data_IF_629452707861
#
_entry.id   IF_629452707861
#
_cell.length_a   1.000
_cell.length_b   1.000
_cell.length_c   1.000
_cell.angle_alpha   90.00
_cell.angle_beta   90.00
_cell.angle_gamma   90.00
#
_symmetry.space_group_name_H-M   'P 1'
#
loop_
_entity.id
_entity.type
_entity.pdbx_description
1 polymer ?
#
# COMPACT_ATOMS: atom_id res chain seq x y z
N UNK A 1 1.57 -29.43 -42.66
CA UNK A 1 2.68 -29.92 -41.76
C UNK A 1 2.20 -29.15 -40.20
N UNK A 2 1.31 -29.52 -39.32
CA UNK A 2 1.10 -28.75 -38.59
C UNK A 2 2.35 -28.98 -37.61
N UNK A 3 3.18 -27.99 -37.44
CA UNK A 3 3.94 -27.95 -36.03
C UNK A 3 3.31 -28.28 -35.15
N UNK A 4 3.15 -29.53 -34.03
CA UNK A 4 3.17 -29.74 -32.83
C UNK A 4 3.79 -28.81 -31.80
N UNK A 5 3.07 -27.55 -31.63
CA UNK A 5 4.10 -27.06 -30.21
C UNK A 5 3.65 -27.76 -29.20
N UNK A 6 4.56 -28.48 -29.02
CA UNK A 6 4.84 -29.17 -27.87
C UNK A 6 4.49 -28.58 -26.33
N UNK A 7 2.89 -28.26 -25.62
CA UNK A 7 2.49 -27.46 -25.02
C UNK A 7 3.83 -27.57 -23.62
N UNK A 8 4.48 -26.28 -23.59
CA UNK A 8 5.23 -26.09 -22.47
C UNK A 8 4.42 -26.70 -20.70
N UNK A 9 4.89 -27.47 -20.32
CA UNK A 9 4.15 -28.21 -18.75
C UNK A 9 4.05 -26.79 -18.25
N UNK A 10 2.46 -26.71 -17.62
CA UNK A 10 1.95 -25.86 -16.66
C UNK A 10 2.57 -24.89 -15.92
N UNK A 11 3.38 -23.83 -15.44
CA UNK A 11 3.92 -23.29 -14.58
C UNK A 11 3.29 -23.45 -13.30
N UNK A 12 4.18 -24.40 -11.97
CA UNK A 12 3.80 -24.30 -10.60
C UNK A 12 3.73 -22.82 -10.28
N UNK A 13 2.23 -22.82 -9.66
CA UNK A 13 1.38 -21.56 -9.10
C UNK A 13 2.23 -20.99 -8.21
N UNK A 14 2.71 -19.82 -8.13
CA UNK A 14 3.58 -19.38 -7.07
C UNK A 14 2.91 -18.97 -5.65
N UNK A 15 1.57 -19.09 -5.45
CA UNK A 15 0.27 -19.16 -4.55
C UNK A 15 0.89 -19.64 -3.18
N UNK A 16 1.16 -19.40 -1.97
CA UNK A 16 1.61 -20.07 -0.90
C UNK A 16 0.74 -20.42 0.07
N UNK A 17 0.79 -21.40 0.67
CA UNK A 17 0.03 -22.16 1.44
C UNK A 17 -0.42 -21.23 2.38
N UNK A 18 -1.97 -21.50 3.04
CA UNK A 18 -2.17 -20.50 4.06
C UNK A 18 -1.40 -21.42 5.34
N UNK A 19 -1.37 -20.54 6.61
CA UNK A 19 -0.88 -20.75 8.18
C UNK A 19 -1.92 -21.72 8.57
N UNK A 20 -3.20 -21.34 8.17
CA UNK A 20 -4.03 -22.13 8.85
C UNK A 20 -5.36 -22.23 8.09
N UNK A 21 -6.21 -23.53 8.31
CA UNK A 21 -7.35 -24.53 7.58
C UNK A 21 -8.46 -22.86 7.02
N UNK A 22 -8.92 -22.87 5.97
CA UNK A 22 -9.92 -21.74 5.83
C UNK A 22 -11.21 -22.45 6.21
N UNK A 23 -11.52 -23.19 6.85
CA UNK A 23 -12.21 -24.25 7.13
C UNK A 23 -12.97 -24.35 8.35
N UNK A 24 -11.72 -24.78 9.39
CA UNK A 24 -11.52 -24.70 10.75
C UNK A 24 -10.98 -24.33 11.90
N UNK A 25 -9.88 -23.16 10.90
CA UNK A 25 -8.92 -22.48 11.50
C UNK A 25 -7.59 -23.18 12.51
N UNK A 26 -7.64 -24.65 12.11
CA UNK A 26 -6.89 -25.32 12.55
C UNK A 26 -4.91 -24.98 11.71
N UNK A 27 -3.95 -25.37 12.65
CA UNK A 27 -2.86 -25.36 12.16
C UNK A 27 -2.25 -26.17 11.09
N UNK A 28 -3.09 -27.62 11.59
CA UNK A 28 -2.90 -28.92 11.16
C UNK A 28 -3.10 -29.25 9.50
N UNK A 29 -2.09 -28.86 8.90
CA UNK A 29 -1.76 -28.62 7.30
C UNK A 29 -0.93 -29.70 6.98
N UNK A 30 -1.41 -30.40 5.51
CA UNK A 30 -0.61 -31.15 5.45
C UNK A 30 -0.48 -31.10 3.37
N UNK A 31 0.55 -31.17 2.74
CA UNK A 31 0.51 -31.19 1.48
C UNK A 31 -0.22 -32.81 0.78
N UNK A 32 -1.30 -32.47 0.17
CA UNK A 32 -2.01 -33.96 -0.33
C UNK A 32 -1.50 -34.31 -1.53
N UNK A 33 -1.35 -32.74 -2.68
CA UNK A 33 -0.59 -33.28 -3.91
C UNK A 33 -0.80 -32.03 -4.90
N UNK A 34 -1.13 -32.26 -6.11
CA UNK A 34 -1.01 -31.08 -7.21
C UNK A 34 -2.39 -31.31 -8.32
N UNK A 35 -2.86 -30.70 -8.63
CA UNK A 35 -3.85 -30.18 -9.49
C UNK A 35 -3.45 -29.29 -10.80
N UNK A 36 -3.13 -29.86 -11.71
CA UNK A 36 -2.84 -29.62 -12.88
C UNK A 36 -4.12 -28.15 -13.80
N UNK A 37 -4.09 -27.19 -14.07
CA UNK A 37 -4.59 -26.54 -14.88
C UNK A 37 -4.29 -26.56 -16.10
N UNK A 38 -4.90 -25.83 -16.75
CA UNK A 38 -4.43 -25.54 -18.29
C UNK A 38 -3.03 -24.34 -18.52
N UNK A 39 -3.36 -23.74 -17.44
CA UNK A 39 -1.80 -22.60 -17.45
C UNK A 39 -1.16 -23.10 -16.37
N UNK A 40 -1.57 -23.25 -15.14
CA UNK A 40 -0.80 -23.58 -13.88
C UNK A 40 -0.74 -24.87 -13.10
N UNK A 41 0.19 -25.61 -12.43
CA UNK A 41 -0.04 -26.37 -11.54
C UNK A 41 -0.21 -26.09 -10.05
N UNK A 42 -1.55 -26.04 -9.68
CA UNK A 42 -1.81 -25.59 -8.31
C UNK A 42 -1.73 -27.08 -6.88
N UNK A 43 -0.95 -26.50 -6.09
CA UNK A 43 -0.83 -27.71 -4.46
C UNK A 43 -2.28 -27.38 -4.52
N UNK A 44 -1.95 -28.72 -3.42
CA UNK A 44 -3.55 -29.04 -2.87
C UNK A 44 -3.09 -29.27 -1.44
N UNK A 45 -3.58 -29.01 -0.41
CA UNK A 45 -3.54 -29.24 0.66
C UNK A 45 -4.91 -30.02 1.51
N UNK A 46 -4.64 -30.48 2.56
CA UNK A 46 -5.63 -31.08 3.54
C UNK A 46 -5.26 -30.88 5.16
N UNK A 47 -6.55 -30.47 5.67
CA UNK A 47 -6.25 -30.58 6.94
C UNK A 47 -6.73 -31.57 7.73
N UNK A 48 -5.82 -31.84 8.85
CA UNK A 48 -5.30 -33.24 9.59
C UNK A 48 -6.74 -32.95 10.47
N UNK A 49 -7.01 -31.56 10.70
CA UNK A 49 -8.26 -31.48 12.01
C UNK A 49 -9.76 -31.75 11.62
N UNK A 50 -10.13 -30.75 10.51
CA UNK A 50 -11.55 -31.27 9.81
C UNK A 50 -11.05 -32.07 8.69
N UNK A 51 -10.61 -32.69 8.26
CA UNK A 51 -10.30 -34.03 6.82
C UNK A 51 -10.74 -32.81 5.75
N UNK A 52 -10.98 -31.88 5.64
CA UNK A 52 -11.39 -31.14 4.47
C UNK A 52 -9.90 -31.15 3.46
N UNK A 53 -10.05 -31.30 2.30
CA UNK A 53 -9.01 -30.77 1.17
C UNK A 53 -9.36 -29.29 0.59
N UNK A 54 -8.01 -28.91 -0.03
CA UNK A 54 -8.93 -27.28 -0.86
C UNK A 54 -7.70 -26.74 -1.06
N UNK A 55 -7.45 -25.89 -2.23
CA UNK A 55 -6.54 -25.37 -3.11
C UNK A 55 -6.15 -24.08 -1.95
N UNK A 56 -4.90 -23.76 -2.17
CA UNK A 56 -4.27 -22.65 -1.71
C UNK A 56 -5.08 -21.34 -1.93
N UNK A 57 -5.35 -19.97 -1.79
CA UNK A 57 -4.98 -18.67 -2.26
C UNK A 57 -6.78 -18.91 -2.16
N UNK A 58 -6.73 -17.27 -2.24
CA UNK A 58 -8.54 -16.58 -2.52
C UNK A 58 -9.12 -17.36 -3.04
N UNK A 59 -10.50 -17.38 -2.69
CA UNK A 59 -11.62 -17.58 -3.10
C UNK A 59 -11.91 -17.12 -4.81
N UNK A 60 -11.72 -16.08 -4.85
CA UNK A 60 -11.53 -15.55 -6.11
C UNK A 60 -10.78 -16.33 -7.53
N UNK A 61 -9.91 -17.27 -7.05
CA UNK A 61 -9.48 -18.20 -7.93
C UNK A 61 -10.10 -19.81 -8.56
N UNK A 62 -10.81 -19.96 -7.61
CA UNK A 62 -11.42 -21.13 -8.08
C UNK A 62 -12.17 -21.28 -9.33
N UNK A 63 -11.97 -22.13 -10.00
CA UNK A 63 -12.80 -22.63 -11.13
C UNK A 63 -12.28 -21.37 -12.52
N UNK A 64 -11.00 -20.33 -11.86
CA UNK A 64 -10.45 -19.92 -13.13
C UNK A 64 -9.03 -20.44 -13.88
N UNK A 65 -9.07 -20.33 -15.07
CA UNK A 65 -8.28 -20.52 -16.36
C UNK A 65 -7.22 -19.93 -16.10
N UNK A 66 -7.05 -18.87 -15.80
CA UNK A 66 -5.66 -17.96 -15.94
C UNK A 66 -5.63 -17.70 -14.24
N UNK A 67 -4.01 -17.73 -14.52
CA UNK A 67 -3.06 -17.79 -12.76
C UNK A 67 -3.97 -16.11 -12.35
N UNK A 68 -3.83 -15.15 -11.08
CA UNK A 68 -4.26 -14.60 -10.45
C UNK A 68 -3.38 -13.39 -10.91
N UNK A 69 -2.15 -13.54 -11.17
CA UNK A 69 -0.44 -12.43 -11.99
C UNK A 69 -1.21 -11.93 -12.85
N UNK A 70 -1.60 -12.74 -13.64
CA UNK A 70 -1.92 -12.07 -14.86
C UNK A 70 -3.12 -11.55 -14.81
N UNK A 71 -4.57 -12.09 -13.99
CA UNK A 71 -5.35 -11.86 -14.04
C UNK A 71 -5.44 -9.72 -13.20
N UNK A 72 -4.37 -9.83 -12.19
CA UNK A 72 -4.08 -8.58 -11.53
C UNK A 72 -3.29 -7.46 -12.52
N UNK A 73 -2.31 -7.91 -13.51
CA UNK A 73 -1.75 -7.53 -14.53
C UNK A 73 -2.81 -6.96 -15.36
N UNK A 74 -3.48 -8.00 -15.70
CA UNK A 74 -4.35 -6.66 -17.06
C UNK A 74 -5.17 -5.79 -16.62
N UNK A 75 -6.01 -6.21 -15.46
CA UNK A 75 -6.66 -4.95 -14.66
C UNK A 75 -5.94 -3.56 -14.58
N UNK A 76 -4.28 -4.14 -13.96
CA UNK A 76 -3.43 -2.79 -13.50
C UNK A 76 -3.16 -2.04 -14.68
N UNK A 77 -2.56 -3.02 -16.10
CA UNK A 77 -2.44 -2.20 -17.68
C UNK A 77 -3.17 -1.41 -17.69
N UNK A 78 -4.52 -2.11 -17.65
CA UNK A 78 -5.47 -1.25 -18.58
C UNK A 78 -6.23 -0.10 -17.77
N UNK A 79 -6.17 -0.04 -16.05
CA UNK A 79 -6.17 1.16 -15.08
C UNK A 79 -5.06 2.15 -15.56
N UNK A 80 -3.82 1.53 -15.89
CA UNK A 80 -3.18 2.83 -16.44
C UNK A 80 -2.60 3.15 -17.41
N UNK A 81 -4.27 3.19 -18.74
CA UNK A 81 -4.57 4.06 -19.64
C UNK A 81 -4.55 3.06 -20.83
N UNK A 82 -3.88 2.41 -20.83
CA UNK A 82 -3.97 0.96 -22.05
C UNK A 82 -5.26 0.68 -22.39
N UNK A 83 -5.47 0.65 -23.73
CA UNK A 83 -7.11 0.18 -24.38
C UNK A 83 -6.97 -1.70 -23.87
N UNK A 84 -8.20 -2.01 -24.22
CA UNK A 84 -8.01 -3.62 -24.37
C UNK A 84 -7.91 -4.39 -25.08
N UNK A 85 -7.42 -3.21 -26.61
CA UNK A 85 -6.55 -4.35 -27.30
C UNK A 85 -5.42 -4.03 -26.92
N UNK A 86 -4.39 -2.97 -26.77
CA UNK A 86 -2.98 -2.59 -26.13
C UNK A 86 -2.70 -4.37 -24.83
N UNK A 87 -3.38 -4.20 -23.93
CA UNK A 87 -3.44 -4.61 -22.50
C UNK A 87 -3.78 -6.24 -23.24
N UNK A 88 -4.32 -6.67 -24.06
CA UNK A 88 -4.51 -8.06 -23.88
C UNK A 88 -2.99 -8.10 -25.30
N UNK A 89 -2.51 -7.24 -26.46
CA UNK A 89 -1.47 -7.47 -26.93
C UNK A 89 -0.16 -8.17 -26.00
N UNK A 90 0.28 -6.99 -25.10
CA UNK A 90 0.71 -6.92 -23.90
C UNK A 90 0.79 -7.84 -23.29
N UNK A 91 0.21 -8.87 -22.81
CA UNK A 91 -0.05 -9.54 -21.91
C UNK A 91 0.12 -11.30 -22.53
N UNK A 92 -0.78 -11.02 -24.51
CA UNK A 92 -0.23 -12.42 -24.71
C UNK A 92 1.34 -12.49 -25.23
N UNK A 93 2.11 -11.38 -25.75
CA UNK A 93 3.21 -11.39 -25.45
C UNK A 93 3.94 -11.97 -24.10
N UNK A 94 3.55 -11.55 -23.22
CA UNK A 94 4.12 -11.21 -22.06
C UNK A 94 4.47 -12.87 -21.83
N UNK A 95 3.05 -13.23 -21.84
CA UNK A 95 2.78 -14.50 -21.03
C UNK A 95 2.57 -16.13 -22.21
N UNK A 96 3.29 -15.70 -23.47
CA UNK A 96 3.07 -16.63 -24.47
C UNK A 96 2.04 -17.19 -24.46
N UNK A 97 0.97 -17.20 -24.51
CA UNK A 97 -0.16 -17.27 -24.60
C UNK A 97 -1.82 -16.28 -24.77
N UNK A 98 -2.46 -16.68 -25.68
CA UNK A 98 -3.64 -15.44 -25.87
C UNK A 98 -4.60 -15.30 -25.00
N UNK A 99 -4.46 -14.06 -24.40
CA UNK A 99 -5.40 -13.34 -23.63
C UNK A 99 -5.93 -12.15 -24.15
N UNK A 100 -7.23 -12.89 -24.43
CA UNK A 100 -8.37 -12.03 -25.15
C UNK A 100 -9.10 -10.61 -24.71
N UNK A 101 -9.27 -9.57 -25.10
CA UNK A 101 -9.76 -8.29 -24.80
C UNK A 101 -11.17 -8.81 -24.07
N UNK A 102 -11.79 -9.57 -24.69
CA UNK A 102 -13.03 -9.99 -23.82
C UNK A 102 -13.42 -10.68 -22.95
N UNK A 103 -11.71 -11.15 -22.58
CA UNK A 103 -11.12 -11.69 -21.53
C UNK A 103 -11.03 -10.74 -20.08
N UNK A 104 -10.16 -9.93 -20.62
CA UNK A 104 -9.79 -8.92 -19.58
C UNK A 104 -11.17 -7.90 -19.27
N UNK A 105 -11.89 -7.89 -20.00
CA UNK A 105 -13.40 -6.70 -20.19
C UNK A 105 -13.76 -7.79 -18.88
N UNK A 106 -14.45 -8.65 -19.09
CA UNK A 106 -14.77 -9.91 -17.79
C UNK A 106 -14.49 -9.56 -16.90
N UNK A 107 -13.03 -9.83 -16.48
CA UNK A 107 -12.07 -9.04 -15.23
C UNK A 107 -12.28 -8.12 -14.89
N UNK A 108 -12.84 -6.70 -15.45
CA UNK A 108 -12.70 -5.25 -14.92
C UNK A 108 -14.30 -5.60 -14.13
N UNK A 109 -14.94 -6.12 -15.18
CA UNK A 109 -16.51 -6.72 -14.12
C UNK A 109 -16.20 -7.47 -13.14
N UNK A 110 -15.61 -8.30 -12.88
CA UNK A 110 -16.00 -9.29 -11.89
C UNK A 110 -15.40 -8.97 -10.72
N UNK A 111 -14.60 -7.21 -10.91
CA UNK A 111 -13.58 -6.88 -9.88
C UNK A 111 -14.10 -5.21 -9.95
N UNK A 112 -15.04 -4.88 -9.45
CA UNK A 112 -15.35 -3.73 -9.52
C UNK A 112 -14.83 -3.05 -8.39
N UNK A 113 -15.01 -3.26 -6.57
CA UNK A 113 -14.43 -3.04 -5.62
C UNK A 113 -12.89 -2.78 -5.69
N UNK A 114 -12.38 -3.25 -6.59
CA UNK A 114 -10.51 -3.82 -6.36
C UNK A 114 -10.25 -2.62 -7.76
N UNK A 115 -11.23 -2.49 -8.62
CA UNK A 115 -10.91 -1.48 -10.01
C UNK A 115 -11.61 -0.17 -9.53
N UNK A 116 -11.67 0.33 -8.85
CA UNK A 116 -12.48 2.04 -8.57
C UNK A 116 -11.96 3.12 -8.90
N UNK A 117 -10.75 3.11 -9.34
CA UNK A 117 -9.97 3.80 -10.35
C UNK A 117 -10.47 3.95 -11.96
N UNK A 118 -11.60 2.98 -12.34
CA UNK A 118 -11.84 3.18 -13.71
C UNK A 118 -13.01 4.10 -13.56
N UNK A 119 -13.73 5.19 -12.61
CA UNK A 119 -14.62 5.95 -12.15
C UNK A 119 -13.41 7.69 -13.04
N UNK A 120 -12.73 7.20 -12.36
CA UNK A 120 -11.80 8.34 -12.39
C UNK A 120 -10.41 8.14 -14.06
N UNK A 121 -10.79 7.02 -14.08
CA UNK A 121 -9.99 6.41 -15.51
C UNK A 121 -10.07 7.25 -17.07
N UNK A 122 -11.03 7.64 -17.32
CA UNK A 122 -11.43 8.69 -18.69
C UNK A 122 -10.67 9.71 -18.58
N UNK A 123 -10.94 10.57 -16.89
CA UNK A 123 -9.86 11.78 -16.62
C UNK A 123 -8.82 12.02 -16.51
N UNK A 124 -8.34 10.57 -16.50
CA UNK A 124 -6.79 10.31 -16.23
C UNK A 124 -5.96 10.48 -17.19
N UNK A 125 -6.60 9.60 -18.69
CA UNK A 125 -6.32 9.64 -19.59
C UNK A 125 -6.26 10.15 -20.50
N UNK A 126 -7.13 11.47 -19.83
CA UNK A 126 -6.95 12.88 -20.91
C UNK A 126 -5.51 13.62 -20.50
N UNK A 127 -4.86 13.38 -18.87
CA UNK A 127 -4.30 14.32 -18.66
C UNK A 127 -2.42 13.60 -18.80
N UNK A 128 -2.66 12.60 -18.80
CA UNK A 128 -1.37 11.41 -18.87
C UNK A 128 -1.11 10.26 -19.82
N UNK A 129 0.00 10.29 -20.53
CA UNK A 129 -0.05 8.58 -21.36
C UNK A 129 0.15 7.57 -20.27
N UNK A 130 0.09 6.44 -20.79
CA UNK A 130 0.33 5.52 -19.43
C UNK A 130 1.70 4.82 -18.89
N UNK A 131 2.26 5.73 -20.00
CA UNK A 131 3.86 5.57 -18.84
C UNK A 131 4.45 6.62 -18.23
N UNK A 132 3.31 7.95 -18.08
CA UNK A 132 3.74 9.28 -17.39
C UNK A 132 2.72 8.58 -16.06
N UNK A 133 2.02 8.07 -16.41
CA UNK A 133 0.53 7.72 -15.15
C UNK A 133 1.11 7.92 -13.87
N UNK A 134 1.96 7.05 -13.43
CA UNK A 134 2.70 6.46 -12.04
C UNK A 134 4.00 7.69 -12.46
N UNK A 135 4.51 8.40 -11.58
CA UNK A 135 6.12 8.58 -11.31
C UNK A 135 6.44 8.00 -10.25
N UNK A 136 7.54 7.29 -10.49
CA UNK A 136 8.39 6.42 -9.11
C UNK A 136 9.95 6.82 -9.53
N UNK A 137 10.30 7.15 -8.28
CA UNK A 137 11.68 7.65 -7.58
C UNK A 137 12.34 6.43 -6.69
N UNK A 138 13.42 6.17 -6.90
CA UNK A 138 14.12 5.42 -5.69
C UNK A 138 15.04 6.45 -4.94
N UNK A 139 14.87 6.00 -3.73
CA UNK A 139 15.42 7.23 -2.49
C UNK A 139 16.25 5.99 -2.28
N UNK A 140 17.66 6.35 -2.33
CA UNK A 140 18.95 5.04 -1.78
C UNK A 140 19.24 5.99 -0.32
N UNK A 141 18.06 5.47 0.51
CA UNK A 141 18.35 5.69 2.36
C UNK A 141 18.93 4.57 2.72
N UNK A 142 18.70 4.27 3.88
CA UNK A 142 19.74 3.18 4.58
C UNK A 142 19.09 1.73 3.80
N UNK A 143 17.90 1.66 3.03
CA UNK A 143 17.55 0.49 2.57
C UNK A 143 16.98 1.73 0.59
N UNK A 144 16.75 1.01 -0.22
CA UNK A 144 15.94 1.26 -1.21
C UNK A 144 14.59 1.07 -1.10
N UNK A 145 14.18 2.51 -1.05
CA UNK A 145 12.43 2.54 -0.70
C UNK A 145 12.00 2.72 -2.39
N UNK A 146 11.27 2.78 -2.56
CA UNK A 146 10.31 3.10 -4.16
C UNK A 146 9.27 3.95 -4.35
N UNK A 147 9.52 5.11 -3.64
CA UNK A 147 8.50 6.48 -3.65
C UNK A 147 7.66 6.56 -5.00
N UNK A 148 6.54 6.07 -5.04
CA UNK A 148 5.61 6.50 -6.10
C UNK A 148 4.30 7.38 -5.88
N UNK A 149 3.21 8.09 -6.76
CA UNK A 149 2.51 8.46 -6.74
C UNK A 149 1.94 8.88 -7.80
N UNK A 150 0.50 8.84 -8.31
CA UNK A 150 -0.52 8.40 -8.86
C UNK A 150 -0.79 10.23 -10.09
N UNK A 151 -0.17 11.13 -11.29
CA UNK A 151 0.09 11.90 -11.29
C UNK A 151 -1.64 12.81 -11.30
N UNK A 152 -2.19 11.78 -12.33
CA UNK A 152 -3.80 12.44 -12.54
C UNK A 152 -4.15 12.46 -11.01
N UNK A 153 -4.01 11.71 -9.95
CA UNK A 153 -5.02 11.43 -9.15
C UNK A 153 -4.57 13.26 -7.93
N UNK A 154 -3.03 13.40 -8.44
CA UNK A 154 -2.87 14.10 -8.06
C UNK A 154 -3.40 15.77 -8.44
N UNK A 155 -3.52 15.59 -9.53
CA UNK A 155 -3.85 16.73 -10.47
C UNK A 155 -5.22 17.07 -10.36
N UNK A 156 -6.15 15.61 -10.13
CA UNK A 156 -7.78 15.44 -9.26
C UNK A 156 -7.85 15.82 -8.78
N UNK A 157 -6.90 15.86 -7.29
CA UNK A 157 -6.97 16.39 -6.67
C UNK A 157 -6.99 17.95 -6.23
N UNK A 158 -5.90 18.58 -6.82
CA UNK A 158 -5.83 20.12 -7.08
C UNK A 158 -7.15 20.62 -7.05
N UNK A 159 -8.08 20.03 -7.98
CA UNK A 159 -9.02 20.59 -8.93
C UNK A 159 -10.05 19.92 -8.34
N UNK A 160 -10.06 19.61 -6.51
CA UNK A 160 -11.18 18.98 -5.88
C UNK A 160 -12.13 18.24 -6.84
N UNK A 161 -11.80 17.52 -7.45
CA UNK A 161 -12.33 16.15 -8.60
C UNK A 161 -12.62 14.76 -7.92
N UNK A 162 -10.78 14.77 -6.93
CA UNK A 162 -10.95 13.34 -6.53
C UNK A 162 -11.55 12.47 -5.76
N UNK A 163 -11.91 13.21 -4.66
CA UNK A 163 -13.16 12.71 -3.82
C UNK A 163 -14.31 14.16 -3.55
N UNK A 164 -15.71 13.30 -3.21
CA UNK A 164 -16.53 14.53 -4.00
C UNK A 164 -17.01 15.39 -2.26
N UNK A 165 -16.50 14.85 -1.17
CA UNK A 165 -16.33 15.10 0.41
C UNK A 165 -15.35 16.45 0.23
N UNK A 166 -14.26 16.80 -0.71
CA UNK A 166 -13.55 17.46 -0.41
C UNK A 166 -14.48 18.95 -0.76
N UNK A 167 -14.13 19.92 0.20
CA UNK A 167 -14.79 20.76 0.36
C UNK A 167 -13.95 22.38 -0.55
N UNK A 168 -14.55 23.53 -0.59
CA UNK A 168 -13.56 24.32 -0.76
C UNK A 168 -12.48 24.73 0.14
N UNK A 169 -12.87 25.19 1.60
CA UNK A 169 -12.20 25.75 2.36
C UNK A 169 -11.35 24.43 2.71
N UNK A 170 -11.55 23.15 2.41
CA UNK A 170 -9.83 22.06 2.77
C UNK A 170 -9.20 22.10 1.30
N UNK A 171 -9.80 22.63 0.69
CA UNK A 171 -8.81 22.66 -1.45
C UNK A 171 -7.78 23.52 -1.28
N UNK A 172 -6.85 24.19 -0.50
CA UNK A 172 -5.89 25.09 -0.59
C UNK A 172 -5.10 23.92 0.58
N UNK A 173 -5.65 22.82 1.18
CA UNK A 173 -4.49 21.91 2.11
C UNK A 173 -4.34 21.02 1.69
N UNK A 174 -4.75 20.31 0.26
CA UNK A 174 -4.70 19.38 -0.49
C UNK A 174 -3.56 20.01 -1.55
N UNK A 175 -3.92 20.91 -2.06
CA UNK A 175 -2.95 21.82 -2.81
C UNK A 175 -1.37 21.72 -2.40
N UNK A 176 -1.17 21.98 -1.41
CA UNK A 176 -0.26 22.44 -1.01
C UNK A 176 0.40 20.82 -0.10
N UNK A 177 -0.63 20.27 -0.55
CA UNK A 177 0.28 18.74 0.05
C UNK A 177 0.60 18.18 -1.24
N UNK A 178 -0.28 18.11 -2.76
CA UNK A 178 -0.05 17.73 -3.84
C UNK A 178 1.65 18.11 -4.21
N UNK A 179 1.44 19.34 -4.00
CA UNK A 179 2.89 20.46 -4.23
C UNK A 179 4.12 19.80 -3.78
N UNK A 180 4.17 19.21 -2.05
CA UNK A 180 5.27 18.65 -1.20
C UNK A 180 4.87 17.20 -1.87
N UNK A 181 4.09 16.30 -2.57
CA UNK A 181 4.30 15.13 -2.84
C UNK A 181 5.11 15.43 -4.20
N UNK A 182 5.17 16.39 -5.11
CA UNK A 182 5.75 16.48 -6.48
C UNK A 182 6.71 17.02 -6.28
N UNK A 183 7.23 17.88 -4.69
CA UNK A 183 8.57 18.30 -4.83
C UNK A 183 9.12 17.41 -4.05
N UNK A 184 9.46 15.85 -3.45
CA UNK A 184 9.96 15.24 -2.86
C UNK A 184 11.02 14.68 -3.87
N UNK A 185 11.02 14.51 -5.20
CA UNK A 185 11.98 14.14 -5.68
C UNK A 185 13.52 15.24 -5.81
N UNK A 186 13.54 16.05 -5.42
CA UNK A 186 14.14 17.08 -5.62
C UNK A 186 14.51 17.43 -4.09
N UNK A 187 13.72 17.67 -2.55
CA UNK A 187 13.61 18.24 -2.23
C UNK A 187 13.78 17.48 -0.40
N UNK A 188 13.79 16.56 -1.02
CA UNK A 188 13.78 15.08 0.17
C UNK A 188 15.39 15.34 0.76
N UNK A 189 15.74 15.52 2.07
CA UNK A 189 16.57 15.20 2.73
C UNK A 189 17.39 14.22 2.74
N UNK A 190 18.08 13.23 1.83
CA UNK A 190 18.65 11.86 1.54
C UNK A 190 19.69 12.05 2.81
N UNK A 191 20.56 13.03 3.23
CA UNK A 191 21.47 12.77 4.30
C UNK A 191 20.61 12.41 5.67
N UNK A 192 19.60 12.80 5.90
CA UNK A 192 19.12 12.73 6.95
C UNK A 192 18.80 11.29 7.36
N UNK A 193 18.32 10.66 5.96
CA UNK A 193 17.28 9.17 6.34
C UNK A 193 18.89 8.47 5.89
N UNK A 194 20.06 8.35 5.65
CA UNK A 194 21.20 7.85 5.55
C UNK A 194 21.92 7.86 6.53
N UNK A 195 22.10 9.10 7.58
CA UNK A 195 22.66 8.99 8.93
C UNK A 195 21.87 7.59 9.82
N UNK A 196 23.01 7.60 10.60
CA UNK A 196 22.60 6.37 11.79
C UNK A 196 21.96 7.13 13.15
N UNK A 197 22.41 8.50 13.00
CA UNK A 197 22.23 10.04 13.93
C UNK A 197 20.48 9.81 13.64
N UNK A 198 20.06 9.35 14.65
CA UNK A 198 18.11 9.64 15.58
C UNK A 198 17.18 8.40 15.32
N UNK A 199 15.97 9.12 15.11
CA UNK A 199 15.06 8.27 15.15
C UNK A 199 14.38 7.78 13.99
N UNK A 200 13.83 6.07 13.56
CA UNK A 200 12.95 6.14 12.35
C UNK A 200 11.85 5.77 13.27
N UNK A 201 11.09 6.64 13.08
CA UNK A 201 9.13 6.69 12.88
C UNK A 201 8.83 5.49 13.66
N UNK A 202 9.28 4.28 12.85
CA UNK A 202 8.93 2.79 12.96
C UNK A 202 9.50 2.21 14.22
N UNK A 203 10.58 2.41 14.81
CA UNK A 203 11.21 2.40 15.95
C UNK A 203 10.87 3.22 17.37
N UNK A 204 9.84 4.36 17.29
CA UNK A 204 9.44 4.98 18.76
C UNK A 204 8.43 3.64 19.07
N UNK A 205 8.67 4.65 20.68
CA UNK A 205 7.91 3.96 21.92
C UNK A 205 6.68 4.36 22.04
N UNK A 206 5.74 3.89 22.46
CA UNK A 206 4.17 3.94 22.79
C UNK A 206 4.11 5.70 23.75
N UNK A 207 5.63 5.68 24.30
CA UNK A 207 5.60 6.73 25.55
C UNK A 207 4.49 8.48 25.43
N UNK A 208 4.64 8.43 24.08
CA UNK A 208 3.58 10.22 23.52
C UNK A 208 2.32 9.70 23.64
N UNK A 209 1.73 8.72 23.55
CA UNK A 209 0.71 8.09 23.27
C UNK A 209 0.10 7.73 24.54
N UNK A 210 -1.12 8.38 24.91
CA UNK A 210 -1.99 7.46 25.88
C UNK A 210 -2.72 6.04 25.45
N UNK A 211 -2.33 5.27 25.46
CA UNK A 211 -2.86 3.92 24.57
C UNK A 211 -4.34 3.23 25.19
N UNK A 212 -4.63 3.81 26.32
CA UNK A 212 -6.08 3.57 27.15
C UNK A 212 -6.75 4.45 26.40
N UNK A 213 -6.60 5.46 26.24
CA UNK A 213 -7.84 6.40 25.63
C UNK A 213 -8.12 5.82 24.12
N UNK A 214 -7.30 5.28 23.26
CA UNK A 214 -7.67 4.64 21.72
C UNK A 214 -9.00 3.81 21.79
N UNK A 215 -9.62 4.35 21.04
CA UNK A 215 -10.78 2.84 20.95
C UNK A 215 -10.22 2.70 19.29
N UNK A 216 -9.82 1.37 19.17
CA UNK A 216 -9.68 0.57 17.96
C UNK A 216 -10.83 -0.10 17.36
N UNK A 217 -11.28 0.84 16.39
CA UNK A 217 -12.41 0.02 15.84
C UNK A 217 -12.27 -0.55 14.31
N UNK A 218 -12.48 -1.79 14.62
CA UNK A 218 -12.37 -2.97 13.33
C UNK A 218 -13.61 -2.84 12.22
N UNK A 219 -12.56 -2.86 11.09
CA UNK A 219 -13.66 -1.94 9.71
C UNK A 219 -13.00 -3.09 8.60
N UNK A 220 -13.84 -3.68 7.69
CA UNK A 220 -13.35 -4.66 6.27
C UNK A 220 -13.73 -3.10 5.49
N UNK A 221 -12.92 -3.04 4.57
CA UNK A 221 -13.10 -2.14 3.56
C UNK A 221 -12.27 -2.75 1.97
N UNK A 222 -12.14 -1.62 1.00
CA UNK A 222 -11.78 -1.92 -0.06
C UNK A 222 -10.10 -2.31 -0.12
N UNK A 223 -9.32 -1.84 0.98
CA UNK A 223 -8.02 -2.10 1.01
C UNK A 223 -7.86 -3.39 1.56
N UNK A 224 -8.81 -4.05 1.97
CA UNK A 224 -8.30 -5.24 3.12
C UNK A 224 -9.08 -6.33 2.00
N UNK A 225 -9.99 -5.89 0.99
CA UNK A 225 -10.36 -6.90 0.00
C UNK A 225 -9.11 -7.12 -0.41
N UNK A 226 -8.74 -6.06 -1.41
CA UNK A 226 -7.46 -5.77 -1.95
C UNK A 226 -6.45 -6.63 -1.32
N UNK A 227 -5.99 -6.65 -0.50
CA UNK A 227 -4.53 -6.70 -0.11
C UNK A 227 -4.95 -8.82 0.11
N UNK A 228 -6.17 -9.27 0.61
CA UNK A 228 -6.50 -10.56 0.83
C UNK A 228 -6.93 -11.70 -0.56
N UNK A 229 -7.15 -10.78 -2.08
CA UNK A 229 -6.80 -10.96 -2.60
C UNK A 229 -5.31 -11.11 -3.18
N UNK A 230 -4.19 -10.13 -2.94
CA UNK A 230 -3.34 -10.00 -3.60
C UNK A 230 -2.12 -10.43 -2.91
N UNK A 231 -1.71 -10.69 -1.51
CA UNK A 231 -0.94 -11.30 -0.36
C UNK A 231 -0.89 -13.13 -0.89
N UNK A 232 -2.15 -13.57 -0.92
CA UNK A 232 -1.67 -15.28 -0.69
C UNK A 232 -1.18 -15.46 -2.46
N UNK A 233 -1.18 -14.36 -3.43
CA UNK A 233 -0.53 -14.74 -4.67
C UNK A 233 0.40 -14.40 -5.19
N UNK A 234 1.21 -14.45 -3.84
CA UNK A 234 2.81 -13.35 -3.75
C UNK A 234 3.75 -14.43 -3.53
N UNK A 235 4.41 -14.90 -4.41
CA UNK A 235 5.37 -16.08 -3.93
C UNK A 235 6.45 -15.94 -2.99
N UNK A 236 6.47 -14.48 -2.60
CA UNK A 236 7.40 -14.18 -1.43
C UNK A 236 7.08 -13.29 -0.70
N UNK A 237 7.64 -13.30 1.07
CA UNK A 237 7.03 -12.52 1.60
C UNK A 237 7.54 -10.97 1.41
N UNK A 238 8.78 -10.55 1.11
CA UNK A 238 9.48 -9.76 0.76
C UNK A 238 8.96 -8.60 0.20
N UNK A 239 7.96 -9.31 -1.31
CA UNK A 239 7.58 -8.69 -2.38
C UNK A 239 5.96 -8.34 -2.25
N UNK A 240 5.21 -8.62 -0.70
CA UNK A 240 4.20 -8.47 -0.68
C UNK A 240 3.93 -6.88 -0.31
N UNK A 241 4.54 -6.43 -0.10
CA UNK A 241 4.49 -5.25 0.23
C UNK A 241 4.35 -4.12 -1.08
N UNK A 242 5.11 -4.26 -2.18
CA UNK A 242 5.88 -3.67 -2.74
C UNK A 242 4.38 -3.93 -4.04
N UNK A 243 3.93 -5.58 -3.95
CA UNK A 243 3.11 -5.52 -4.88
C UNK A 243 1.62 -4.64 -4.61
N UNK A 244 1.35 -4.89 -3.99
CA UNK A 244 0.09 -4.57 -2.75
C UNK A 244 0.20 -2.79 -3.16
N UNK A 245 0.94 -2.60 -2.99
CA UNK A 245 1.69 -0.44 -3.21
C UNK A 245 1.12 -0.37 -4.57
N UNK A 246 1.96 -1.09 -5.53
CA UNK A 246 1.65 -1.10 -6.94
C UNK A 246 0.43 -1.18 -7.31
N UNK A 247 -0.29 -2.29 -7.27
CA UNK A 247 -1.99 -2.59 -7.71
C UNK A 247 -2.60 -1.48 -6.85
N UNK A 248 -2.89 -1.14 -5.48
CA UNK A 248 -3.56 -0.11 -5.19
C UNK A 248 -3.73 1.34 -5.84
N UNK A 249 -2.44 1.38 -5.84
CA UNK A 249 -1.79 3.05 -6.55
C UNK A 249 -2.37 3.02 -7.68
N UNK A 250 -2.06 1.92 -8.69
CA UNK A 250 -2.60 1.23 -10.29
C UNK A 250 -4.64 1.73 -10.29
N UNK A 251 -5.03 1.00 -9.31
CA UNK A 251 -6.49 0.37 -9.52
C UNK A 251 -7.41 1.16 -8.15
N UNK A 252 -6.93 1.44 -7.10
CA UNK A 252 -8.00 1.94 -6.06
C UNK A 252 -7.82 3.74 -6.42
N UNK A 253 -9.05 4.38 -6.22
CA UNK A 253 -9.18 5.51 -6.38
C UNK A 253 -8.65 6.25 -5.55
N UNK A 254 -8.75 5.88 -4.33
CA UNK A 254 -8.79 6.60 -3.28
C UNK A 254 -6.63 6.74 -2.72
N UNK A 255 -5.68 5.58 -3.20
CA UNK A 255 -4.92 5.56 -3.11
C UNK A 255 -4.08 6.78 -4.49
N UNK A 256 -2.97 7.72 -3.80
CA UNK A 256 -2.64 8.71 -4.75
C UNK A 256 -0.82 8.56 -4.06
N UNK A 257 -0.55 8.23 -3.51
CA UNK A 257 0.89 7.59 -3.53
C UNK A 257 1.44 6.33 -2.23
N UNK A 258 2.64 6.18 -2.43
CA UNK A 258 3.08 5.06 -1.66
C UNK A 258 4.61 5.53 -1.54
N UNK A 259 5.18 4.86 -0.34
CA UNK A 259 6.35 4.79 0.19
C UNK A 259 7.30 6.27 0.23
N UNK A 260 6.42 6.95 1.16
CA UNK A 260 6.16 8.57 0.89
C UNK A 260 6.81 9.02 2.32
N UNK A 261 8.11 9.24 1.84
CA UNK A 261 9.23 9.56 3.11
C UNK A 261 8.59 11.14 3.95
N UNK A 262 8.68 10.96 4.96
CA UNK A 262 8.89 11.89 6.03
C UNK A 262 9.97 12.53 6.73
N UNK A 263 10.12 13.06 7.57
CA UNK A 263 10.69 13.57 8.02
C UNK A 263 10.60 14.96 8.99
N UNK A 264 11.10 14.88 10.41
CA UNK A 264 11.25 16.02 11.49
C UNK A 264 12.38 16.36 11.42
N UNK A 265 13.06 17.73 12.09
CA UNK A 265 14.17 17.98 12.80
C UNK A 265 13.97 18.83 13.68
N UNK A 266 14.52 18.76 14.64
CA UNK A 266 14.52 19.34 16.13
C UNK A 266 13.96 20.66 15.74
N UNK A 267 13.44 21.47 15.39
CA UNK A 267 12.51 22.76 14.81
C UNK A 267 10.98 22.24 14.95
N UNK A 268 11.04 21.03 14.25
CA UNK A 268 9.46 20.68 14.12
C UNK A 268 8.90 19.69 15.32
N UNK A 269 10.21 18.81 15.38
CA UNK A 269 10.11 18.31 17.06
C UNK A 269 9.57 19.15 17.92
N UNK A 270 10.15 19.96 18.07
CA UNK A 270 10.02 20.78 19.70
C UNK A 270 8.72 21.76 19.61
N UNK A 271 8.36 22.27 18.31
CA UNK A 271 7.22 23.02 17.74
C UNK A 271 5.75 21.84 18.38
N UNK A 272 5.93 20.60 17.67
CA UNK A 272 5.15 19.61 17.56
C UNK A 272 4.73 18.57 19.32
N UNK A 273 5.74 18.45 20.10
CA UNK A 273 6.00 18.48 21.53
C UNK A 273 5.42 19.61 22.32
N UNK A 274 5.43 21.26 22.14
CA UNK A 274 5.08 22.47 22.70
C UNK A 274 3.10 22.31 22.42
N UNK A 275 2.88 21.96 20.65
CA UNK A 275 1.64 22.09 20.75
C UNK A 275 0.87 21.34 21.31
N UNK A 276 1.11 20.02 21.73
CA UNK A 276 0.49 19.37 22.19
C UNK A 276 0.90 18.36 23.85
N UNK A 277 1.54 18.88 23.63
CA UNK A 277 2.11 18.91 25.42
C UNK A 277 2.59 17.58 25.80
N UNK A 278 3.35 16.76 24.37
CA UNK A 278 4.34 15.31 24.43
C UNK A 278 5.35 15.85 24.31
N UNK A 279 6.24 14.62 24.52
CA UNK A 279 7.33 14.00 24.60
C UNK A 279 7.57 12.69 23.20
N UNK A 280 8.17 13.20 22.21
CA UNK A 280 8.30 12.55 21.14
C UNK A 280 9.29 11.80 20.88
N UNK A 281 10.76 12.48 21.32
CA UNK A 281 12.15 11.98 20.97
C UNK A 281 12.51 12.42 22.34
N UNK A 282 13.11 11.90 23.45
CA UNK A 282 13.79 12.42 24.58
C UNK A 282 14.66 13.51 24.21
N UNK A 283 15.50 14.34 25.01
CA UNK A 283 16.54 14.74 24.73
C UNK A 283 17.73 14.08 25.30
N UNK A 284 19.13 14.14 24.65
CA UNK A 284 19.90 13.71 24.72
C UNK A 284 21.25 14.39 25.08
N UNK A 285 22.00 15.04 26.10
CA UNK A 285 22.83 15.61 26.84
C UNK A 285 23.76 15.27 25.08
N UNK A 286 24.54 16.59 25.10
CA UNK A 286 26.11 16.49 24.24
C UNK A 286 27.03 16.02 25.03
N UNK A 287 27.36 16.41 26.21
CA UNK A 287 28.29 16.05 27.17
C UNK A 287 27.35 16.15 28.61
N UNK A 288 27.24 14.44 29.25
CA UNK A 288 26.42 14.37 30.34
C UNK A 288 27.01 14.73 31.83
N UNK A 289 28.37 15.10 31.88
CA UNK A 289 29.73 16.28 32.66
C UNK A 289 28.57 17.96 32.23
N UNK A 290 28.56 18.31 31.66
CA UNK A 290 28.47 19.43 31.27
C UNK A 290 26.98 19.89 30.44
N UNK A 291 25.48 19.90 31.54
CA UNK A 291 24.11 20.18 31.14
C UNK A 291 24.13 22.01 30.90
N UNK A 292 24.65 22.15 31.04
CA UNK A 292 24.80 23.69 30.11
C UNK A 292 25.18 23.62 28.74
N UNK A 293 25.97 23.07 28.04
CA UNK A 293 26.29 22.27 26.90
C UNK A 293 24.76 22.13 25.84
N UNK A 294 23.98 21.87 26.06
CA UNK A 294 22.37 21.58 25.40
C UNK A 294 22.26 19.91 24.74
N UNK A 295 21.90 19.70 23.96
CA UNK A 295 21.69 18.46 23.52
C UNK A 295 21.97 18.22 22.34
N UNK A 296 21.91 16.83 21.79
CA UNK A 296 22.47 16.75 20.27
C UNK A 296 20.98 17.21 19.71
N UNK A 297 21.19 17.54 18.07
CA UNK A 297 19.22 18.12 17.68
C UNK A 297 19.03 16.78 17.31
N UNK A 298 17.65 16.55 17.10
CA UNK A 298 16.99 15.47 17.27
C UNK A 298 16.64 15.60 15.63
N UNK A 299 16.46 14.01 14.92
CA UNK A 299 15.39 13.84 14.12
C UNK A 299 14.94 12.90 14.30
N UNK A 300 13.39 12.71 13.23
CA UNK A 300 13.07 11.67 13.07
C UNK A 300 12.67 11.58 11.66
N UNK A 301 12.79 10.24 10.92
CA UNK A 301 12.76 9.73 9.55
C UNK A 301 11.57 8.40 9.09
N UNK A 302 10.93 8.72 8.52
CA UNK A 302 9.85 7.34 8.17
C UNK A 302 9.82 7.11 6.73
N UNK A 303 8.74 6.44 6.05
CA UNK A 303 7.96 6.09 5.08
C UNK A 303 7.03 5.64 5.34
N UNK A 304 5.74 6.38 4.98
CA UNK A 304 3.75 6.14 4.88
C UNK A 304 3.91 5.41 3.60
N UNK A 305 3.57 3.45 3.57
CA UNK A 305 3.20 2.76 3.13
C UNK A 305 2.03 3.17 2.14
N UNK A 306 1.01 3.98 2.17
CA UNK A 306 0.40 4.26 1.53
C UNK A 306 -0.38 5.55 2.08
N UNK A 307 -0.71 6.61 1.05
CA UNK A 307 -1.12 7.94 1.18
C UNK A 307 -2.74 7.55 0.20
N UNK A 308 -4.11 7.78 1.26
CA UNK A 308 -5.09 7.72 0.69
C UNK A 308 -5.92 9.04 1.00
N UNK A 309 -7.36 9.51 0.24
CA UNK A 309 -7.77 10.72 0.48
C UNK A 309 -9.66 10.00 0.17
N UNK A 310 -10.28 9.85 0.95
CA UNK A 310 -11.62 9.53 1.05
C UNK A 310 -11.79 10.17 2.36
N UNK A 311 -13.68 10.51 1.84
CA UNK A 311 -14.40 11.25 2.30
C UNK A 311 -13.47 12.79 3.19
N UNK A 312 -13.06 13.12 2.11
CA UNK A 312 -12.53 14.60 2.58
C UNK A 312 -11.25 14.84 3.10
N UNK A 313 -10.83 13.76 3.62
CA UNK A 313 -9.49 13.42 4.51
C UNK A 313 -8.21 12.70 3.77
N UNK A 314 -7.19 12.82 3.99
CA UNK A 314 -6.13 11.93 4.37
C UNK A 314 -5.82 10.91 4.91
N UNK A 315 -5.47 9.65 5.01
CA UNK A 315 -5.80 8.80 5.30
C UNK A 315 -4.13 8.03 5.29
N UNK A 316 -3.23 7.70 6.35
CA UNK A 316 -2.21 7.23 6.42
C UNK A 316 -2.47 5.51 6.52
N UNK A 317 -2.13 4.89 5.60
CA UNK A 317 -2.28 3.46 6.03
C UNK A 317 -0.97 2.61 5.87
N UNK A 318 -0.75 1.80 6.55
CA UNK A 318 0.70 1.03 7.02
C UNK A 318 0.60 -0.47 7.08
N UNK A 319 0.76 -1.15 6.09
CA UNK A 319 0.74 -2.73 5.54
C UNK A 319 2.25 -3.29 6.56
N UNK A 320 1.48 -3.78 7.92
CA UNK A 320 1.77 -4.87 8.87
C UNK A 320 1.52 -6.07 8.61
N UNK A 321 2.35 -6.60 8.24
CA UNK A 321 1.67 -8.63 7.82
C UNK A 321 1.30 -9.32 9.76
N UNK A 322 2.25 -9.15 10.65
CA UNK A 322 1.88 -8.98 11.91
C UNK A 322 0.75 -8.09 13.25
N UNK A 323 0.51 -7.06 12.32
CA UNK A 323 -0.24 -6.43 13.01
C UNK A 323 -1.23 -6.35 14.24
N UNK A 324 -1.81 -7.75 14.81
CA UNK A 324 -2.48 -8.14 15.98
C UNK A 324 -1.62 -8.03 16.65
N UNK A 325 -0.25 -8.37 17.01
CA UNK A 325 0.87 -8.42 17.57
C UNK A 325 1.74 -7.01 18.04
N UNK A 326 1.58 -6.46 16.98
CA UNK A 326 2.67 -5.09 17.00
C UNK A 326 1.48 -4.12 17.07
N UNK A 327 1.12 -3.16 17.50
CA UNK A 327 0.31 -2.53 16.64
C UNK A 327 1.16 -1.00 16.57
N UNK A 328 1.04 -0.30 15.49
CA UNK A 328 1.90 0.55 15.29
C UNK A 328 0.99 2.06 15.05
N UNK A 329 0.72 2.62 16.65
CA UNK A 329 0.21 3.29 17.12
C UNK A 329 1.24 4.74 17.23
N UNK A 330 2.70 4.78 17.61
CA UNK A 330 3.60 5.71 17.58
C UNK A 330 4.04 5.85 16.22
N UNK A 331 4.04 5.23 15.23
CA UNK A 331 4.20 4.95 13.83
C UNK A 331 3.65 6.16 13.39
N UNK A 332 1.97 5.53 13.49
CA UNK A 332 0.98 6.44 12.42
C UNK A 332 0.90 7.39 13.00
N UNK A 333 0.77 8.10 13.97
CA UNK A 333 0.86 9.17 14.87
C UNK A 333 1.64 10.10 14.88
N UNK A 334 2.67 10.22 14.54
CA UNK A 334 4.25 10.65 14.01
C UNK A 334 3.96 10.78 13.09
N UNK A 335 3.45 10.02 11.93
CA UNK A 335 2.99 9.69 10.40
C UNK A 335 2.19 11.16 10.49
N UNK A 336 1.34 11.51 10.97
CA UNK A 336 0.30 12.17 11.36
C UNK A 336 0.56 13.41 11.42
N UNK A 337 1.38 13.90 12.50
CA UNK A 337 1.70 14.70 13.05
C UNK A 337 2.61 15.45 12.10
N UNK A 338 3.69 14.76 11.90
CA UNK A 338 4.62 15.22 11.06
C UNK A 338 3.77 15.76 9.03
N UNK A 339 2.85 15.44 9.16
CA UNK A 339 1.77 15.35 7.65
C UNK A 339 1.13 16.86 8.16
N UNK A 340 0.49 17.37 9.46
CA UNK A 340 0.07 18.18 9.82
C UNK A 340 0.49 19.50 10.15
N UNK A 341 2.10 19.27 10.80
CA UNK A 341 3.19 20.23 10.81
C UNK A 341 3.61 20.87 9.64
N UNK A 342 3.58 20.21 8.25
CA UNK A 342 3.89 20.58 6.48
C UNK A 342 2.29 21.38 6.43
N UNK A 343 1.10 21.17 6.99
CA UNK A 343 0.16 21.87 6.54
C UNK A 343 -0.74 22.56 7.67
N UNK A 344 -0.23 23.92 8.00
CA UNK A 344 -1.37 24.60 8.96
C UNK A 344 -3.29 24.74 8.75
N UNK A 345 -3.59 24.54 9.31
CA UNK A 345 -4.65 23.88 10.25
C UNK A 345 -6.18 23.46 9.51
N UNK A 346 -5.96 22.20 9.24
CA UNK A 346 -7.19 22.03 8.89
C UNK A 346 -7.10 19.96 9.64
N UNK A 347 -8.00 19.68 10.23
CA UNK A 347 -7.75 18.33 11.49
C UNK A 347 -7.96 16.97 10.59
N UNK A 348 -6.39 16.16 10.76
CA UNK A 348 -6.60 14.95 10.31
C UNK A 348 -7.58 14.30 10.54
N UNK A 349 -8.27 13.09 9.76
CA UNK A 349 -8.84 11.80 10.17
C UNK A 349 -8.23 10.86 9.89
N UNK A 350 -8.50 10.12 11.07
CA UNK A 350 -7.19 8.36 11.17
C UNK A 350 -7.72 7.40 10.96
N UNK A 351 -6.39 6.70 9.70
CA UNK A 351 -7.42 5.31 9.93
C UNK A 351 -6.08 4.64 9.51
N UNK A 352 -6.15 3.25 9.80
CA UNK A 352 -4.93 2.21 10.14
C UNK A 352 -5.09 1.13 8.80
N UNK A 353 -4.32 0.48 8.02
CA UNK A 353 -4.86 -0.81 7.44
C UNK A 353 -4.20 -2.20 8.40
N UNK A 354 -4.31 -3.28 9.07
CA UNK A 354 -3.83 -4.48 9.06
C UNK A 354 -4.79 -5.25 8.11
N UNK A 355 -4.05 -6.74 7.82
CA UNK A 355 -4.65 -7.79 7.30
C UNK A 355 -4.48 -8.57 8.19
N UNK A 356 -6.60 -8.84 8.04
CA UNK A 356 -7.67 -8.34 7.07
C UNK A 356 -8.24 -7.19 7.39
N UNK A 357 -7.81 -6.50 8.35
CA UNK A 357 -8.66 -5.35 9.11
C UNK A 357 -8.23 -4.07 8.94
N UNK A 358 -9.05 -3.11 8.14
CA UNK A 358 -8.43 -1.11 9.35
C UNK A 358 -8.86 -1.10 10.38
N UNK A 359 -8.40 -0.18 10.82
CA UNK A 359 -8.59 -0.18 12.44
C UNK A 359 -8.95 2.05 12.15
N UNK A 360 -10.01 2.27 12.70
CA UNK A 360 -10.08 3.35 12.90
C UNK A 360 -9.91 4.12 14.10
N UNK A 361 -9.65 5.24 14.61
CA UNK A 361 -9.49 6.08 15.86
C UNK A 361 -10.37 6.89 15.92
N UNK A 362 -11.03 7.23 16.74
CA UNK A 362 -11.78 8.62 17.14
C UNK A 362 -11.44 8.70 18.43
N UNK A 363 -10.79 10.31 18.98
CA UNK A 363 -10.88 10.94 20.06
C UNK A 363 -12.02 11.49 20.11
#
# INVERSE_FOLDING_TARGET
MASDHARQPPTRSGIKAPERCPHCNSTRLIKKGSRTKKLEAVAMMKCKACGRTFTPGPRALRNKTYPLTEILEAITTYNRGFSLAETSAQLSSRYGHKVSAATISRWLGQHPSLTTYSRLRSAGKRLYSPRQLIRTNKLYHRQVYEFAYHRAKLDLLRKGMLDPFIHRSSSDSFQKFADFIESIPSSCPHTLFKSEDGVRGSQLGNTFIDIASLEVIERQNAATETAALIIPGVGSNHERHSRLQRFMLANDAATIAVEVPIWLREVDIAALEAEHGIVLVPRQLRDPGHPAGGHVPRQVTGHIDFLQVRNGCLHILDYKPGARTNQPFAQLTLYALASHRRRRPQRPAWFWCSHPWVHSFKR
#
